data_IF_464364265680
#
_entry.id   IF_464364265680
#
_cell.length_a   1.000
_cell.length_b   1.000
_cell.length_c   1.000
_cell.angle_alpha   90.00
_cell.angle_beta   90.00
_cell.angle_gamma   90.00
#
_symmetry.space_group_name_H-M   'P 1'
#
loop_
_entity.id
_entity.type
_entity.pdbx_description
1 polymer ?
#
# COMPACT_ATOMS: atom_id res chain seq x y z
N UNK A 1 -5.42 -9.55 -10.79
CA UNK A 1 -5.67 -8.56 -11.57
C UNK A 1 -7.15 -9.39 -12.39
N UNK A 2 -7.70 -10.26 -12.69
CA UNK A 2 -8.72 -11.04 -13.19
C UNK A 2 -9.47 -10.12 -12.42
N UNK A 3 -9.73 -9.90 -11.42
CA UNK A 3 -11.23 -9.55 -10.38
C UNK A 3 -10.98 -7.67 -10.89
N UNK A 4 -9.87 -7.37 -11.42
CA UNK A 4 -9.57 -5.64 -11.73
C UNK A 4 -10.07 -5.73 -13.00
N UNK A 5 -9.73 -6.30 -13.96
CA UNK A 5 -9.91 -6.46 -15.32
C UNK A 5 -11.59 -6.62 -15.91
N UNK A 6 -11.98 -7.44 -15.16
CA UNK A 6 -13.65 -7.59 -15.35
C UNK A 6 -14.69 -6.48 -14.25
N UNK A 7 -13.91 -5.97 -13.65
CA UNK A 7 -14.91 -4.58 -13.16
C UNK A 7 -14.51 -3.33 -13.90
N UNK A 8 -13.67 -3.32 -15.25
CA UNK A 8 -13.68 -2.44 -15.94
C UNK A 8 -11.97 -1.59 -15.62
N UNK A 9 -11.52 -2.04 -14.93
CA UNK A 9 -10.10 -1.39 -13.89
C UNK A 9 -8.96 -1.96 -15.29
N UNK A 10 -8.10 -1.20 -14.92
CA UNK A 10 -6.42 -1.78 -15.57
C UNK A 10 -5.49 -1.73 -14.63
N UNK A 11 -5.06 -0.83 -13.89
CA UNK A 11 -3.61 -0.35 -12.72
C UNK A 11 -3.79 -1.37 -11.44
N UNK A 12 -3.15 -1.72 -10.97
CA UNK A 12 -3.04 -1.65 -9.59
C UNK A 12 -1.66 -1.23 -8.94
N UNK A 13 -1.63 -0.38 -7.59
CA UNK A 13 -1.08 -0.02 -6.63
C UNK A 13 -0.78 -1.26 -5.72
N UNK A 14 0.77 -1.42 -5.94
CA UNK A 14 1.37 -2.62 -4.98
C UNK A 14 2.04 -2.07 -3.71
N UNK A 15 2.15 -2.54 -2.82
CA UNK A 15 3.06 -2.08 -1.93
C UNK A 15 3.26 -3.25 -0.95
N UNK A 16 3.79 -2.95 0.03
CA UNK A 16 4.07 -3.64 1.08
C UNK A 16 4.52 -2.99 2.59
N UNK A 17 4.66 -3.68 4.16
CA UNK A 17 5.52 -3.77 5.18
C UNK A 17 6.57 -4.06 5.05
N UNK A 18 7.46 -3.63 6.28
CA UNK A 18 8.50 -4.36 6.31
C UNK A 18 8.66 -5.92 6.66
N UNK A 19 7.67 -6.31 6.62
CA UNK A 19 8.01 -7.98 7.43
C UNK A 19 8.69 -8.79 6.17
N UNK A 20 9.89 -9.81 7.02
CA UNK A 20 10.50 -10.90 6.24
C UNK A 20 9.90 -11.41 4.87
N UNK A 21 8.29 -11.66 4.90
CA UNK A 21 7.63 -12.39 4.19
C UNK A 21 7.25 -11.59 3.27
N UNK A 22 7.06 -10.52 3.18
CA UNK A 22 6.48 -8.94 2.41
C UNK A 22 7.27 -8.88 0.88
N UNK A 23 8.72 -8.95 0.95
CA UNK A 23 9.12 -9.29 -0.68
C UNK A 23 8.87 -10.34 -1.26
N UNK A 24 9.30 -10.95 -0.95
CA UNK A 24 8.32 -12.52 -1.93
C UNK A 24 7.23 -12.64 -2.17
N UNK A 25 5.66 -12.78 -1.13
CA UNK A 25 4.57 -12.31 -1.38
C UNK A 25 4.28 -11.24 -2.35
N UNK A 26 5.18 -10.37 -2.58
CA UNK A 26 5.00 -8.83 -3.24
C UNK A 26 5.42 -9.57 -4.76
N UNK A 27 6.38 -10.04 -4.62
CA UNK A 27 6.96 -10.37 -6.27
C UNK A 27 6.11 -11.35 -7.04
N UNK A 28 5.30 -12.37 -6.12
CA UNK A 28 4.57 -13.55 -6.39
C UNK A 28 3.25 -12.82 -7.01
N UNK A 29 2.76 -12.15 -6.12
CA UNK A 29 1.10 -10.90 -6.38
C UNK A 29 1.85 -10.38 -7.40
N UNK A 30 2.79 -9.58 -7.45
CA UNK A 30 3.23 -8.81 -8.81
C UNK A 30 2.70 -10.04 -10.42
N UNK A 31 3.75 -10.87 -10.05
CA UNK A 31 3.52 -11.81 -11.65
C UNK A 31 2.05 -12.28 -11.78
N UNK A 32 1.64 -12.66 -10.79
CA UNK A 32 0.13 -13.05 -10.74
C UNK A 32 -0.58 -11.92 -11.45
N UNK A 33 -0.83 -10.80 -10.95
CA UNK A 33 -1.35 -9.61 -11.61
C UNK A 33 -1.11 -9.40 -13.32
N UNK A 34 0.40 -9.43 -13.49
CA UNK A 34 1.01 -9.23 -14.57
C UNK A 34 0.70 -10.07 -15.78
N UNK A 35 0.27 -11.70 -15.22
CA UNK A 35 -0.36 -12.79 -16.00
C UNK A 35 -1.21 -12.72 -16.56
N UNK A 36 -1.91 -11.46 -16.16
CA UNK A 36 -3.90 -11.59 -16.58
C UNK A 36 -3.95 -10.54 -17.55
N UNK A 37 -3.11 -9.66 -17.44
CA UNK A 37 -2.62 -8.27 -18.87
C UNK A 37 -3.21 -7.23 -17.65
N UNK A 38 -3.11 -7.30 -16.58
CA UNK A 38 -3.48 -5.58 -15.64
C UNK A 38 -1.89 -5.42 -15.09
N UNK A 39 -1.92 -4.11 -15.32
CA UNK A 39 -0.80 -3.19 -15.31
C UNK A 39 -0.30 -3.08 -13.71
N UNK A 40 0.94 -3.27 -12.96
CA UNK A 40 1.74 -2.24 -11.69
C UNK A 40 1.86 -1.30 -11.48
N UNK A 41 1.56 -1.01 -10.76
CA UNK A 41 2.48 0.37 -10.05
C UNK A 41 2.95 0.05 -8.90
N UNK A 42 4.55 -0.10 -8.70
CA UNK A 42 5.20 -0.59 -8.17
C UNK A 42 5.04 0.67 -6.36
N UNK A 43 5.01 0.42 -5.54
CA UNK A 43 4.86 1.47 -4.61
C UNK A 43 5.80 1.21 -3.71
N UNK A 44 6.19 -0.30 -3.72
CA UNK A 44 7.46 -0.49 -2.66
C UNK A 44 6.98 -0.65 -1.44
N UNK A 45 8.08 -0.77 -0.12
CA UNK A 45 7.83 -0.82 1.46
C UNK A 45 6.84 0.77 1.55
N UNK A 46 6.06 1.13 1.87
CA UNK A 46 5.18 2.40 2.68
C UNK A 46 4.28 1.75 3.75
N UNK A 47 3.76 3.10 4.01
CA UNK A 47 2.37 2.48 5.41
C UNK A 47 1.17 2.74 4.66
N UNK A 48 0.56 1.55 4.64
CA UNK A 48 -1.04 1.45 4.61
C UNK A 48 -1.88 2.66 3.94
N UNK A 49 -1.62 4.19 5.09
CA UNK A 49 -2.22 5.06 4.51
C UNK A 49 -1.76 5.58 3.07
N UNK A 50 -0.53 5.57 2.78
CA UNK A 50 0.38 5.84 1.69
C UNK A 50 -0.10 5.46 0.69
N UNK A 51 -0.62 3.68 0.67
CA UNK A 51 -1.39 2.69 -0.16
C UNK A 51 -2.55 3.29 -0.47
N UNK A 52 -3.19 3.86 0.27
CA UNK A 52 -4.83 4.39 -0.06
C UNK A 52 -4.85 5.45 -0.43
N UNK A 53 -3.90 6.62 -0.39
CA UNK A 53 -3.54 7.68 -0.97
C UNK A 53 -3.33 7.87 -2.15
N UNK A 54 -2.93 6.50 -2.89
CA UNK A 54 -2.56 6.02 -4.07
C UNK A 54 -3.70 5.81 -5.04
N UNK A 55 -5.13 5.49 -4.47
CA UNK A 55 -6.00 5.29 -5.07
C UNK A 55 -6.87 6.34 -5.56
N UNK A 56 -6.67 7.80 -4.81
CA UNK A 56 -6.89 9.02 -5.22
C UNK A 56 -5.88 10.08 -6.06
N UNK A 57 -4.54 9.75 -5.70
CA UNK A 57 -3.44 10.69 -6.75
C UNK A 57 -3.00 9.88 -7.60
N UNK A 58 -2.94 8.68 -7.82
CA UNK A 58 -2.72 8.15 -9.24
C UNK A 58 -3.92 7.54 -10.07
N UNK A 59 -5.19 7.67 -9.70
CA UNK A 59 -6.10 7.28 -10.43
C UNK A 59 -6.40 5.43 -10.50
N UNK A 60 -5.43 4.72 -10.16
CA UNK A 60 -5.43 3.74 -10.29
C UNK A 60 -6.73 2.77 -9.81
N UNK A 61 -6.99 1.70 -10.80
CA UNK A 61 -8.23 0.80 -10.58
C UNK A 61 -8.61 0.25 -9.10
N UNK A 62 -7.15 -0.35 -8.91
CA UNK A 62 -7.01 -1.01 -7.55
C UNK A 62 -5.97 -0.60 -6.66
N UNK A 63 -6.15 -0.87 -5.60
CA UNK A 63 -4.86 -1.10 -4.36
C UNK A 63 -4.63 -2.37 -3.85
N UNK A 64 -3.28 -2.53 -3.62
CA UNK A 64 -2.98 -3.94 -2.73
C UNK A 64 -2.26 -3.32 -2.11
N UNK A 65 -1.90 -3.70 -0.35
CA UNK A 65 -0.71 -3.55 0.92
C UNK A 65 -0.49 -5.07 1.38
N UNK A 66 0.20 -5.59 1.20
CA UNK A 66 0.77 -6.85 1.75
C UNK A 66 1.29 -6.38 3.28
N UNK A 67 0.50 -6.68 4.13
CA UNK A 67 0.97 -6.92 5.56
C UNK A 67 -0.28 -7.50 6.39
N UNK A 68 0.83 -7.95 7.36
CA UNK A 68 -0.05 -8.55 8.58
C UNK A 68 -0.61 -7.36 9.70
N UNK A 69 -0.96 -6.76 9.54
CA UNK A 69 -1.07 -5.85 10.19
C UNK A 69 -0.48 -5.49 11.50
N UNK A 70 -1.73 -6.14 12.42
CA UNK A 70 -1.05 -6.14 13.83
C UNK A 70 -0.78 -7.28 14.58
N UNK A 71 -0.95 -8.53 13.21
CA UNK A 71 -0.90 -10.14 14.05
C UNK A 71 1.08 -10.48 14.27
N UNK A 72 0.96 -10.99 14.91
CA UNK A 72 3.02 -11.47 14.84
C UNK A 72 3.55 -11.32 13.97
N UNK A 73 4.88 -11.62 13.93
CA UNK A 73 5.85 -11.17 12.88
C UNK A 73 5.48 -12.26 11.69
N UNK A 74 5.31 -13.25 11.93
CA UNK A 74 5.08 -14.69 10.78
C UNK A 74 4.10 -14.63 10.22
N UNK A 75 3.21 -13.42 10.68
CA UNK A 75 2.17 -13.70 9.80
C UNK A 75 2.43 -12.54 8.80
N UNK A 76 1.44 -13.06 7.73
CA UNK A 76 1.39 -11.64 6.35
C UNK A 76 -0.05 -11.75 5.90
N UNK A 77 -0.22 -10.94 5.36
CA UNK A 77 -1.32 -10.82 4.56
C UNK A 77 -2.35 -9.59 3.31
N UNK A 78 -2.90 -9.78 2.88
CA UNK A 78 -3.54 -8.73 2.25
C UNK A 78 -4.77 -7.71 2.16
N UNK A 79 -4.58 -6.43 1.99
CA UNK A 79 -5.40 -5.46 2.23
C UNK A 79 -6.00 -5.27 0.75
N UNK A 80 -6.94 -5.35 0.16
CA UNK A 80 -7.29 -5.38 -1.02
C UNK A 80 -8.30 -4.06 -1.16
N UNK A 81 -8.19 -3.01 -2.26
CA UNK A 81 -8.90 -1.97 -2.38
C UNK A 81 -9.60 -2.08 -4.24
N UNK A 82 -10.56 -1.54 -4.22
CA UNK A 82 -10.96 -1.58 -5.97
C UNK A 82 -11.80 -0.30 -6.28
N UNK A 83 -11.55 -0.05 -7.15
CA UNK A 83 -12.52 1.55 -7.12
C UNK A 83 -12.55 2.61 -5.76
N UNK A 84 -11.49 2.37 -5.49
CA UNK A 84 -11.18 2.95 -3.89
C UNK A 84 -12.29 2.81 -2.88
N UNK A 85 -12.66 1.54 -3.21
CA UNK A 85 -13.50 1.19 -1.71
C UNK A 85 -12.98 -0.39 -1.47
N UNK A 86 -12.63 -0.55 0.38
CA UNK A 86 -12.18 -1.83 0.60
C UNK A 86 -12.52 -3.07 -0.30
N UNK A 87 -12.03 -4.23 -0.46
CA UNK A 87 -12.34 -5.25 -0.74
C UNK A 87 -12.55 -6.66 0.31
N UNK A 88 -14.30 -6.85 0.24
CA UNK A 88 -13.88 -7.31 1.36
C UNK A 88 -15.84 -8.70 1.15
N UNK A 89 -15.81 -9.53 2.89
CA UNK A 89 -17.27 -10.49 3.04
C UNK A 89 -17.48 -10.99 1.50
N UNK A 90 -18.74 -11.46 0.42
CA UNK A 90 -18.58 -11.89 -0.62
C UNK A 90 -17.44 -11.66 -1.65
N UNK A 91 -16.79 -10.93 -2.05
CA UNK A 91 -16.09 -10.02 -2.52
C UNK A 91 -14.47 -11.32 -2.56
N UNK A 92 -14.35 -11.33 -1.44
CA UNK A 92 -13.49 -11.87 -1.06
C UNK A 92 -13.59 -13.60 -0.93
N UNK A 93 -14.92 -13.67 -0.88
CA UNK A 93 -15.15 -15.40 -1.19
C UNK A 93 -15.29 -15.47 -2.61
N UNK A 94 -15.86 -15.11 -3.53
CA UNK A 94 -15.30 -14.55 -4.72
C UNK A 94 -14.32 -14.95 -5.70
N UNK A 95 -13.27 -13.87 -5.05
CA UNK A 95 -11.91 -14.22 -5.12
C UNK A 95 -11.15 -15.54 -4.90
N UNK A 96 -11.51 -16.19 -4.41
CA UNK A 96 -11.42 -17.42 -3.55
C UNK A 96 -11.59 -18.57 -4.63
N UNK A 97 -12.95 -18.66 -4.66
CA UNK A 97 -14.03 -19.36 -6.14
C UNK A 97 -13.35 -19.19 -7.55
N UNK A 98 -12.69 -18.20 -7.80
CA UNK A 98 -11.81 -17.85 -8.66
C UNK A 98 -10.59 -18.68 -8.89
N UNK A 99 -10.09 -18.47 -7.93
CA UNK A 99 -8.59 -18.80 -7.51
C UNK A 99 -8.71 -20.48 -8.07
N UNK A 100 -9.92 -21.19 -6.96
CA UNK A 100 -10.31 -22.60 -6.73
C UNK A 100 -10.40 -23.28 -7.84
N UNK A 101 -11.40 -22.67 -8.52
CA UNK A 101 -11.68 -22.72 -10.29
C UNK A 101 -10.52 -22.36 -11.57
N UNK A 102 -9.52 -22.14 -11.16
CA UNK A 102 -8.89 -21.52 -12.05
C UNK A 102 -9.47 -20.61 -13.17
N UNK A 103 -10.09 -19.65 -12.36
CA UNK A 103 -11.08 -19.01 -13.61
C UNK A 103 -10.06 -17.53 -13.74
N UNK A 104 -9.24 -17.35 -14.45
CA UNK A 104 -8.02 -16.24 -14.76
C UNK A 104 -7.95 -15.58 -16.61
N UNK A 105 -8.27 -14.64 -16.04
CA UNK A 105 -7.99 -13.86 -17.65
C UNK A 105 -6.38 -14.08 -17.57
N UNK A 106 -6.03 -13.61 -18.91
CA UNK A 106 -4.47 -14.29 -19.42
C UNK A 106 -4.15 -13.04 -20.38
N UNK A 107 -2.63 -12.79 -20.17
CA UNK A 107 -2.73 -11.52 -20.95
C UNK A 107 -1.32 -10.82 -20.56
N UNK A 108 -0.60 -9.90 -20.72
CA UNK A 108 0.64 -9.63 -20.48
C UNK A 108 0.58 -8.05 -19.98
N UNK A 109 0.80 -7.58 -18.54
CA UNK A 109 0.55 -6.58 -18.21
C UNK A 109 2.20 -6.27 -17.76
N UNK A 110 2.13 -4.33 -17.64
CA UNK A 110 3.36 -4.04 -17.56
C UNK A 110 3.71 -3.50 -15.96
N UNK A 111 4.59 -3.12 -15.56
CA UNK A 111 5.12 -2.64 -14.02
C UNK A 111 5.71 -1.27 -14.45
N UNK A 112 4.94 -0.41 -13.42
CA UNK A 112 6.27 0.76 -13.61
C UNK A 112 6.54 0.78 -11.94
N UNK A 113 7.44 2.09 -11.59
CA UNK A 113 7.92 2.04 -10.14
C UNK A 113 7.60 3.41 -9.97
N UNK A 114 7.03 3.77 -8.97
CA UNK A 114 6.43 5.63 -8.45
C UNK A 114 7.12 5.42 -7.39
N UNK A 115 7.21 6.40 -6.72
CA UNK A 115 8.12 7.52 -5.33
C UNK A 115 6.74 8.02 -5.20
N UNK A 116 5.58 7.45 -4.03
CA UNK A 116 4.09 8.29 -4.00
C UNK A 116 4.95 8.95 -2.59
N UNK A 117 5.82 9.01 -1.64
CA UNK A 117 5.84 9.46 -0.55
C UNK A 117 6.06 10.96 -0.98
N UNK A 118 6.57 11.71 -1.82
CA UNK A 118 6.91 12.93 -1.40
C UNK A 118 5.66 13.74 -1.72
N UNK A 119 4.62 13.08 -2.73
CA UNK A 119 3.43 13.81 -2.83
C UNK A 119 2.50 13.62 -1.43
N UNK A 120 2.35 12.59 -1.05
CA UNK A 120 1.78 12.18 0.43
C UNK A 120 2.20 13.04 1.22
N UNK A 121 3.50 12.85 1.41
CA UNK A 121 3.64 14.30 2.28
C UNK A 121 3.87 15.86 1.89
N UNK A 122 3.38 15.96 0.71
CA UNK A 122 3.18 17.65 0.32
C UNK A 122 1.61 17.61 0.78
N UNK A 123 0.51 16.54 0.48
CA UNK A 123 -0.40 16.57 0.72
C UNK A 123 -1.04 16.70 2.60
N UNK A 124 -0.13 16.09 3.02
CA UNK A 124 -0.12 16.45 4.94
C UNK A 124 0.46 17.80 5.13
N UNK A 125 1.68 18.33 4.30
CA UNK A 125 2.00 19.78 5.07
C UNK A 125 0.97 21.03 4.25
N UNK A 126 0.48 20.57 2.97
CA UNK A 126 -0.46 21.42 2.73
C UNK A 126 -1.86 21.40 3.52
N UNK A 127 -2.13 20.13 4.33
CA UNK A 127 -3.63 20.52 5.39
C UNK A 127 -3.67 20.84 6.66
N UNK A 128 -2.31 20.41 7.40
CA UNK A 128 -2.23 20.78 8.19
C UNK A 128 -1.09 21.64 8.80
N UNK A 129 -1.94 22.33 9.86
CA UNK A 129 -0.98 23.86 10.39
C UNK A 129 -0.53 23.78 11.75
N UNK A 130 0.54 23.60 12.56
CA UNK A 130 0.54 23.74 13.81
C UNK A 130 1.20 24.98 14.36
N UNK A 131 -0.45 25.42 15.37
CA UNK A 131 -0.43 26.77 15.61
C UNK A 131 0.60 27.37 16.34
N UNK A 132 1.32 26.17 17.13
CA UNK A 132 1.99 26.53 18.60
C UNK A 132 2.84 25.35 18.29
N UNK A 133 4.70 25.96 19.33
CA UNK A 133 5.79 25.33 19.34
C UNK A 133 5.36 23.73 19.95
N UNK A 134 5.47 22.17 19.47
CA UNK A 134 5.30 21.51 20.09
C UNK A 134 6.51 20.54 20.27
N UNK A 135 6.71 19.72 21.58
CA UNK A 135 7.35 18.85 21.69
C UNK A 135 7.02 17.36 21.44
N UNK A 136 7.32 16.55 20.62
CA UNK A 136 6.94 15.53 20.57
C UNK A 136 7.53 14.05 20.60
N UNK A 137 7.54 13.22 21.22
CA UNK A 137 8.34 11.86 21.43
C UNK A 137 7.43 11.19 20.32
N UNK A 138 8.38 10.29 19.37
CA UNK A 138 7.48 9.51 18.48
C UNK A 138 8.45 7.94 19.02
N UNK A 139 7.48 6.79 18.57
CA UNK A 139 7.93 5.89 18.85
C UNK A 139 7.87 5.13 17.56
N UNK A 140 8.60 4.66 16.55
CA UNK A 140 8.04 4.09 15.32
C UNK A 140 8.15 2.22 15.94
N UNK A 141 8.55 1.26 17.14
CA UNK A 141 8.81 0.67 17.36
C UNK A 141 9.67 -0.08 15.86
N UNK A 142 10.73 0.48 14.99
CA UNK A 142 11.56 0.20 13.96
C UNK A 142 10.20 -0.07 13.04
N UNK A 143 9.54 0.22 12.75
CA UNK A 143 8.10 -0.34 11.92
C UNK A 143 7.98 0.59 10.60
N UNK A 144 7.01 0.48 9.89
CA UNK A 144 6.88 0.97 8.49
C UNK A 144 6.60 2.41 8.75
N UNK A 145 6.31 2.57 9.71
CA UNK A 145 6.02 4.36 9.81
C UNK A 145 7.54 5.32 10.10
N UNK A 146 8.31 4.43 10.70
CA UNK A 146 9.58 4.93 10.84
C UNK A 146 10.41 5.15 8.98
N UNK A 147 9.59 4.70 7.73
CA UNK A 147 10.17 5.26 6.79
C UNK A 147 9.68 7.10 6.22
N UNK A 148 8.70 7.00 6.70
CA UNK A 148 7.91 8.58 6.41
C UNK A 148 7.80 9.17 7.82
N UNK A 149 7.42 8.93 8.47
CA UNK A 149 6.86 9.96 10.03
C UNK A 149 7.53 10.66 10.29
N UNK A 150 9.12 10.54 10.61
CA UNK A 150 9.91 11.07 11.27
C UNK A 150 9.99 12.26 10.44
N UNK A 151 10.30 12.30 9.08
CA UNK A 151 10.49 13.50 8.44
C UNK A 151 9.80 14.55 8.02
N UNK A 152 8.32 13.77 8.05
CA UNK A 152 7.26 14.43 8.04
C UNK A 152 6.94 15.43 9.05
N UNK A 153 6.80 14.74 10.54
CA UNK A 153 6.81 15.82 11.78
C UNK A 153 8.12 16.67 11.50
N UNK A 154 9.11 16.68 11.80
CA UNK A 154 10.18 17.58 11.66
C UNK A 154 9.34 18.86 10.45
N UNK A 155 9.32 18.48 9.21
CA UNK A 155 8.50 19.31 7.99
C UNK A 155 7.58 19.71 9.31
N UNK A 156 6.71 19.84 9.80
CA UNK A 156 5.42 20.21 10.36
C UNK A 156 6.43 21.45 11.45
N UNK A 157 7.42 21.17 11.51
CA UNK A 157 7.89 22.70 12.67
C UNK A 157 8.26 22.00 14.01
N UNK A 158 7.55 20.53 14.20
CA UNK A 158 7.68 20.29 15.97
C UNK A 158 9.23 19.77 16.54
N UNK A 159 9.46 19.86 17.58
CA UNK A 159 10.90 19.41 18.13
C UNK A 159 10.66 18.06 18.47
N UNK A 160 11.39 17.15 17.69
CA UNK A 160 10.95 15.84 17.87
C UNK A 160 12.13 15.10 18.15
N UNK A 161 11.79 13.93 19.11
CA UNK A 161 12.80 12.95 19.72
C UNK A 161 11.96 11.86 19.06
N UNK A 162 12.88 11.07 18.38
CA UNK A 162 13.07 9.57 17.87
C UNK A 162 13.04 8.77 19.01
N UNK A 163 11.96 7.36 18.83
CA UNK A 163 12.08 6.39 19.62
C UNK A 163 12.12 5.14 18.65
N UNK A 164 13.57 3.99 18.20
CA UNK A 164 12.86 2.85 17.06
C UNK A 164 12.49 3.54 16.04
N UNK A 165 13.17 4.38 15.85
CA UNK A 165 13.16 5.17 14.07
C UNK A 165 13.43 4.50 13.03
N UNK A 166 14.29 3.46 12.99
CA UNK A 166 15.57 2.51 11.98
C UNK A 166 14.63 2.01 10.88
#
# INVERSE_FOLDING_TARGET
GTFVKRSGGREIALSGDIRLTTPDLMDAFREGVLSTGTDVINLRIIPTPVNYYSMYSLGVSGAVQITGSHNPPEFNGFKLSLHKKPVYGSQIKKLKEMIEHGDFETGKGTETRYKILPGYNQMILDKINIERPMRVVMDCGNATAAINAPQLFRKLGVELTELYCE
#
